data_IF_926652732567
#
_entry.id   IF_926652732567
#
_cell.length_a   1.000
_cell.length_b   1.000
_cell.length_c   1.000
_cell.angle_alpha   90.00
_cell.angle_beta   90.00
_cell.angle_gamma   90.00
#
_symmetry.space_group_name_H-M   'P 1'
#
loop_
_entity.id
_entity.type
_entity.pdbx_description
1 polymer ?
#
# COMPACT_ATOMS: atom_id res chain seq x y z
N UNK A 1 -41.16 17.45 0.17
CA UNK A 1 -40.07 17.89 -0.99
C UNK A 1 -40.05 16.55 -2.02
N UNK A 2 -40.96 17.02 -3.08
CA UNK A 2 -40.78 15.50 -3.80
C UNK A 2 -38.81 15.60 -4.38
N UNK A 3 -38.78 14.52 -4.46
CA UNK A 3 -37.30 13.72 -5.17
C UNK A 3 -37.34 14.20 -6.89
N UNK A 4 -36.49 15.19 -7.04
CA UNK A 4 -35.88 15.97 -8.26
C UNK A 4 -35.47 14.19 -9.26
N UNK A 5 -36.69 13.52 -10.47
CA UNK A 5 -35.97 12.90 -11.38
C UNK A 5 -34.25 12.60 -12.06
N UNK A 6 -34.04 11.75 -11.01
CA UNK A 6 -32.97 11.40 -11.67
C UNK A 6 -32.71 11.40 -13.28
N UNK A 7 -31.91 12.18 -13.52
CA UNK A 7 -31.55 12.45 -15.70
C UNK A 7 -31.10 11.14 -15.77
N UNK A 8 -32.02 10.42 -16.78
CA UNK A 8 -31.56 9.43 -17.31
C UNK A 8 -30.21 9.06 -17.83
N UNK A 9 -28.96 8.45 -17.50
CA UNK A 9 -28.01 7.77 -17.62
C UNK A 9 -27.80 7.81 -19.22
N UNK A 10 -26.83 9.02 -19.53
CA UNK A 10 -26.45 9.16 -20.39
C UNK A 10 -25.93 7.59 -21.20
N UNK A 11 -25.98 7.35 -22.50
CA UNK A 11 -25.30 5.95 -22.93
C UNK A 11 -23.98 6.44 -23.20
N UNK A 12 -23.31 5.20 -22.74
CA UNK A 12 -22.26 4.90 -22.89
C UNK A 12 -21.45 5.21 -24.50
N UNK A 13 -20.94 6.49 -24.51
CA UNK A 13 -20.52 6.42 -26.00
C UNK A 13 -19.06 5.77 -25.90
N UNK A 14 -18.80 5.06 -26.50
CA UNK A 14 -17.20 4.40 -26.82
C UNK A 14 -16.23 5.37 -27.77
N UNK A 15 -15.33 5.78 -26.57
CA UNK A 15 -14.20 6.82 -27.13
C UNK A 15 -13.31 6.54 -28.12
N UNK A 16 -13.97 7.01 -29.55
CA UNK A 16 -13.38 6.32 -30.92
C UNK A 16 -11.51 7.14 -31.03
N UNK A 17 -11.56 8.40 -30.61
CA UNK A 17 -10.60 9.33 -31.15
C UNK A 17 -9.33 8.78 -30.04
N UNK A 18 -9.76 7.79 -28.57
CA UNK A 18 -8.30 7.32 -28.24
C UNK A 18 -7.91 6.02 -28.52
N UNK A 19 -9.17 5.56 -29.71
CA UNK A 19 -8.43 4.05 -29.98
C UNK A 19 -7.12 3.88 -30.71
N UNK A 20 -6.91 4.38 -31.23
CA UNK A 20 -5.54 4.34 -32.21
C UNK A 20 -4.65 4.62 -31.40
N UNK A 21 -4.78 5.32 -30.74
CA UNK A 21 -3.89 6.04 -29.60
C UNK A 21 -3.34 4.89 -28.69
N UNK A 22 -4.59 3.73 -28.02
CA UNK A 22 -4.63 3.04 -27.55
C UNK A 22 -3.50 1.62 -27.97
N UNK A 23 -4.18 0.99 -29.46
CA UNK A 23 -3.81 0.10 -30.44
C UNK A 23 -2.25 0.47 -30.70
N UNK A 24 -1.65 1.61 -30.65
CA UNK A 24 -0.27 2.07 -31.01
C UNK A 24 0.72 1.51 -29.72
N UNK A 25 0.11 1.50 -28.66
CA UNK A 25 0.74 1.07 -27.15
C UNK A 25 1.54 0.06 -26.89
N UNK A 26 2.43 -0.24 -26.49
CA UNK A 26 3.53 -1.20 -26.35
C UNK A 26 2.36 -2.58 -25.41
N UNK A 27 2.81 -3.30 -26.10
CA UNK A 27 2.57 -4.98 -24.93
C UNK A 27 3.61 -5.25 -24.15
N UNK A 28 3.62 -4.43 -22.90
CA UNK A 28 4.92 -4.38 -21.76
C UNK A 28 4.35 -3.60 -20.32
N UNK A 29 5.01 -4.22 -19.90
CA UNK A 29 4.75 -3.56 -18.87
C UNK A 29 4.88 -1.63 -18.19
N UNK A 30 4.05 -1.16 -17.86
CA UNK A 30 4.26 0.25 -17.51
C UNK A 30 3.49 1.00 -16.97
N UNK A 31 3.67 2.36 -17.28
CA UNK A 31 2.58 3.25 -16.55
C UNK A 31 1.93 4.10 -17.36
N UNK A 32 0.75 4.29 -17.99
CA UNK A 32 -0.09 5.10 -18.91
C UNK A 32 -0.62 6.32 -18.38
N UNK A 33 -1.09 7.49 -18.90
CA UNK A 33 -1.36 8.89 -18.48
C UNK A 33 -2.60 8.96 -19.82
N UNK A 34 -3.91 9.49 -19.05
CA UNK A 34 -5.19 10.28 -19.43
C UNK A 34 -4.92 11.71 -19.61
N UNK A 35 -4.77 12.47 -20.62
CA UNK A 35 -4.65 13.89 -20.29
C UNK A 35 -6.03 14.58 -20.80
N UNK A 36 -6.25 15.42 -20.94
CA UNK A 36 -7.44 16.61 -20.89
C UNK A 36 -6.62 17.31 -22.20
N UNK A 37 -7.34 18.15 -23.27
CA UNK A 37 -7.25 18.81 -24.25
C UNK A 37 -6.56 20.06 -23.57
N UNK A 38 -5.20 20.54 -24.33
CA UNK A 38 -4.20 21.27 -23.63
C UNK A 38 -3.54 21.24 -22.13
N UNK A 39 -3.99 20.14 -21.66
CA UNK A 39 -3.76 20.25 -20.24
C UNK A 39 -2.02 19.10 -20.15
N UNK A 40 -1.19 19.84 -19.55
CA UNK A 40 0.44 19.28 -18.97
C UNK A 40 0.12 18.65 -17.88
N UNK A 41 -1.23 18.40 -17.26
CA UNK A 41 -1.04 17.50 -16.09
C UNK A 41 -2.05 16.45 -16.38
N UNK A 42 -1.56 15.25 -15.88
CA UNK A 42 -2.86 14.14 -16.07
C UNK A 42 -4.04 13.94 -15.75
N UNK A 43 -4.93 13.71 -16.05
CA UNK A 43 -6.29 13.65 -15.32
C UNK A 43 -6.02 12.09 -14.35
N UNK A 44 -5.65 11.31 -15.25
CA UNK A 44 -5.24 10.18 -14.70
C UNK A 44 -3.84 9.19 -14.94
N UNK A 45 -3.14 8.68 -13.51
CA UNK A 45 -2.43 7.72 -14.06
C UNK A 45 -2.64 6.31 -13.94
N UNK A 46 -2.26 5.23 -14.35
CA UNK A 46 -2.37 3.82 -14.14
C UNK A 46 -1.01 3.22 -14.57
N UNK A 47 -1.06 1.99 -13.72
CA UNK A 47 -0.11 0.83 -14.08
C UNK A 47 -0.79 -0.18 -14.87
N UNK A 48 0.56 -0.65 -15.79
CA UNK A 48 -0.15 -2.34 -15.90
C UNK A 48 1.15 -3.26 -16.23
N UNK A 49 0.92 -4.29 -16.65
CA UNK A 49 1.64 -5.84 -17.09
C UNK A 49 2.10 -5.41 -18.72
N UNK A 50 0.42 -5.24 -19.26
CA UNK A 50 0.12 -5.13 -20.65
C UNK A 50 -0.35 -3.66 -20.75
N UNK A 51 0.36 -2.86 -21.46
CA UNK A 51 -0.50 -1.09 -21.22
C UNK A 51 -1.29 -1.36 -22.48
N UNK A 52 -1.18 -1.81 -23.33
CA UNK A 52 -2.22 -2.02 -24.81
C UNK A 52 -3.40 -2.72 -24.63
N UNK A 53 -3.73 -3.70 -23.38
CA UNK A 53 -4.59 -4.43 -23.48
C UNK A 53 -5.21 -4.02 -21.83
N UNK A 54 -4.48 -3.32 -21.19
CA UNK A 54 -5.22 -1.96 -20.08
C UNK A 54 -5.75 -1.12 -20.29
N UNK A 55 -5.37 -0.27 -21.29
CA UNK A 55 -5.80 0.87 -22.42
C UNK A 55 -7.00 0.83 -23.26
N UNK A 56 -7.43 -0.45 -23.79
CA UNK A 56 -8.16 -0.96 -24.25
C UNK A 56 -9.43 -1.77 -23.44
N UNK A 57 -9.33 -2.26 -22.34
CA UNK A 57 -9.88 -2.34 -21.17
C UNK A 57 -11.07 -1.08 -20.66
N UNK A 58 -10.03 -0.20 -20.10
CA UNK A 58 -10.44 1.31 -20.14
C UNK A 58 -11.63 1.79 -21.20
N UNK A 59 -11.20 1.72 -22.50
CA UNK A 59 -12.10 2.07 -23.33
C UNK A 59 -13.58 1.39 -23.58
N UNK A 60 -13.41 -0.14 -23.14
CA UNK A 60 -14.43 -0.61 -23.02
C UNK A 60 -15.63 -0.43 -21.29
N UNK A 61 -15.21 0.04 -20.65
CA UNK A 61 -16.11 0.34 -19.01
C UNK A 61 -16.65 1.56 -18.98
N UNK A 62 -17.76 1.02 -18.67
CA UNK A 62 -18.70 2.36 -18.76
C UNK A 62 -18.79 3.38 -17.43
N UNK A 63 -17.93 2.31 -16.70
CA UNK A 63 -17.89 3.70 -14.98
C UNK A 63 -16.81 4.26 -15.47
N UNK A 64 -15.79 4.24 -16.28
CA UNK A 64 -14.96 5.14 -16.71
C UNK A 64 -15.16 6.27 -17.26
N UNK A 65 -16.45 6.09 -17.76
CA UNK A 65 -16.85 6.84 -19.13
C UNK A 65 -16.82 8.51 -18.90
N UNK A 66 -17.22 8.72 -17.73
CA UNK A 66 -17.22 10.79 -17.13
C UNK A 66 -15.79 10.74 -17.24
N UNK A 67 -14.51 10.03 -17.29
CA UNK A 67 -12.51 10.31 -17.46
C UNK A 67 -12.70 10.33 -18.80
N UNK A 68 -13.06 8.99 -19.20
CA UNK A 68 -12.66 8.90 -21.05
C UNK A 68 -13.23 9.78 -21.66
N UNK A 69 -14.61 10.90 -21.50
CA UNK A 69 -14.90 11.90 -22.33
C UNK A 69 -14.03 12.82 -22.16
N UNK A 70 -13.52 13.02 -20.95
CA UNK A 70 -12.53 14.44 -20.79
C UNK A 70 -11.55 13.86 -21.40
N UNK A 71 -11.01 12.95 -21.77
CA UNK A 71 -9.75 12.75 -22.07
C UNK A 71 -9.52 12.43 -23.70
N UNK A 72 -8.37 13.00 -24.22
CA UNK A 72 -7.84 13.59 -25.42
C UNK A 72 -6.91 12.86 -25.96
N UNK A 73 -5.92 12.71 -24.78
CA UNK A 73 -4.42 11.94 -25.28
C UNK A 73 -3.74 10.55 -24.38
N UNK A 74 -3.65 10.05 -24.95
CA UNK A 74 -2.71 8.88 -24.39
C UNK A 74 -1.28 9.16 -24.47
N UNK A 75 -0.64 8.67 -22.85
CA UNK A 75 0.84 8.29 -23.11
C UNK A 75 1.24 7.72 -22.64
N UNK A 76 2.37 6.93 -22.30
CA UNK A 76 3.08 6.04 -21.36
C UNK A 76 4.29 6.13 -21.34
N UNK A 77 4.76 5.17 -20.10
CA UNK A 77 5.88 5.16 -20.03
C UNK A 77 6.43 3.65 -19.78
N UNK A 78 6.93 2.73 -20.52
CA UNK A 78 7.43 1.26 -20.55
C UNK A 78 8.38 1.37 -19.16
N UNK A 79 8.17 0.45 -18.46
CA UNK A 79 9.57 -0.70 -17.54
C UNK A 79 9.73 -2.06 -17.46
N UNK A 80 10.73 -2.46 -17.10
CA UNK A 80 11.20 -3.46 -17.46
C UNK A 80 10.38 -4.73 -16.26
N UNK A 81 9.68 -4.45 -15.60
CA UNK A 81 8.48 -5.79 -15.09
C UNK A 81 7.35 -4.32 -13.91
N UNK A 82 6.39 -6.02 -13.59
CA UNK A 82 5.67 -4.76 -12.76
C UNK A 82 6.11 -4.15 -11.36
N UNK A 83 7.51 -4.70 -11.08
CA UNK A 83 7.63 -3.54 -9.24
C UNK A 83 8.24 -2.37 -10.18
N UNK A 84 8.32 -2.22 -11.20
CA UNK A 84 8.43 -1.05 -11.54
C UNK A 84 7.34 0.14 -11.93
N UNK A 85 6.97 -0.90 -12.90
CA UNK A 85 5.42 0.19 -12.76
C UNK A 85 4.46 0.22 -11.52
N UNK A 86 4.80 -0.51 -10.95
CA UNK A 86 4.24 -0.12 -9.24
C UNK A 86 4.31 1.30 -8.73
N UNK A 87 6.27 1.21 -8.75
CA UNK A 87 6.86 2.14 -8.17
C UNK A 87 6.72 3.39 -8.61
N UNK A 88 6.94 3.11 -9.75
CA UNK A 88 6.67 4.52 -11.26
C UNK A 88 4.95 5.20 -10.58
N UNK A 89 4.09 4.26 -10.83
CA UNK A 89 2.97 4.80 -10.57
C UNK A 89 2.11 5.41 -8.94
N UNK A 90 3.26 4.88 -8.27
CA UNK A 90 2.96 5.08 -6.68
C UNK A 90 4.36 6.78 -6.90
N UNK A 91 5.15 6.83 -7.43
CA UNK A 91 5.79 8.16 -7.48
C UNK A 91 5.11 8.93 -8.12
N UNK A 92 5.02 9.20 -9.51
CA UNK A 92 4.27 9.95 -10.49
C UNK A 92 2.65 10.74 -9.74
N UNK A 93 2.11 9.56 -9.12
CA UNK A 93 0.73 9.56 -8.19
C UNK A 93 0.99 11.16 -7.34
N UNK A 94 1.77 10.97 -6.68
CA UNK A 94 2.53 11.67 -5.32
C UNK A 94 2.95 12.98 -6.09
N UNK A 95 4.00 13.17 -7.16
CA UNK A 95 4.80 14.28 -7.51
C UNK A 95 3.13 15.00 -8.60
N UNK A 96 2.46 14.11 -9.51
CA UNK A 96 2.00 15.18 -10.26
C UNK A 96 0.32 15.34 -9.48
N UNK A 97 -0.07 14.45 -8.73
CA UNK A 97 -1.11 14.87 -7.78
C UNK A 97 -2.52 14.83 -9.03
N UNK A 98 -2.89 13.55 -10.13
CA UNK A 98 -3.62 13.61 -11.16
C UNK A 98 -5.56 13.48 -10.42
N UNK A 99 -6.25 14.08 -11.15
CA UNK A 99 -7.88 14.81 -10.61
C UNK A 99 -7.90 13.46 -10.18
N UNK A 100 -7.99 12.11 -11.04
CA UNK A 100 -8.84 11.45 -10.78
C UNK A 100 -7.87 10.10 -9.81
N UNK A 101 -6.79 10.03 -9.32
CA UNK A 101 -6.40 9.17 -8.51
C UNK A 101 -6.46 9.59 -6.89
N UNK A 102 -7.39 9.69 -6.70
CA UNK A 102 -7.97 10.24 -5.27
C UNK A 102 -7.00 9.54 -4.26
N UNK A 103 -6.75 8.04 -4.09
CA UNK A 103 -6.37 7.62 -3.23
C UNK A 103 -4.47 7.51 -3.14
N UNK A 104 -4.10 7.40 -3.94
CA UNK A 104 -2.62 7.72 -3.81
C UNK A 104 -1.79 9.34 -4.04
N UNK A 105 -2.70 10.09 -3.57
CA UNK A 105 -2.38 11.51 -3.76
C UNK A 105 -1.52 11.96 -2.63
N UNK A 106 -1.68 11.28 -1.41
CA UNK A 106 -1.11 12.20 0.06
C UNK A 106 -0.13 10.65 0.48
N UNK A 107 0.73 10.99 0.85
CA UNK A 107 1.46 10.45 1.80
C UNK A 107 1.06 10.43 2.90
N UNK A 108 0.30 8.97 3.62
CA UNK A 108 -0.62 8.79 4.87
C UNK A 108 0.15 8.66 5.89
N UNK A 109 0.48 9.29 7.21
CA UNK A 109 0.48 8.47 8.15
C UNK A 109 0.40 7.61 8.85
N UNK A 110 0.83 6.44 8.75
CA UNK A 110 0.03 5.08 9.19
C UNK A 110 0.37 4.92 10.94
N UNK A 111 -0.26 4.57 11.45
CA UNK A 111 0.15 3.92 12.54
C UNK A 111 0.04 2.21 12.80
N UNK A 112 0.79 1.70 14.18
CA UNK A 112 0.92 0.64 14.31
C UNK A 112 0.80 -0.04 15.71
N UNK A 113 0.98 -0.90 15.81
CA UNK A 113 0.67 -1.55 17.22
C UNK A 113 1.80 -1.76 17.65
N UNK A 114 2.10 -1.49 18.81
CA UNK A 114 3.63 -2.00 19.52
C UNK A 114 3.31 -3.00 20.95
N UNK A 115 4.24 -3.72 21.30
CA UNK A 115 4.27 -4.09 22.27
C UNK A 115 5.80 -3.30 22.95
N UNK A 116 5.44 -2.95 24.44
CA UNK A 116 6.19 -2.06 25.14
C UNK A 116 5.87 -2.53 26.42
N UNK A 117 6.91 -3.09 27.79
CA UNK A 117 6.51 -3.78 29.14
C UNK A 117 5.09 -4.09 29.33
N UNK A 118 4.93 -4.93 28.33
CA UNK A 118 3.20 -6.17 27.88
C UNK A 118 2.26 -5.10 27.88
N UNK A 119 2.58 -4.11 27.55
CA UNK A 119 1.05 -3.24 27.21
C UNK A 119 1.31 -3.10 25.76
N UNK A 120 0.04 -2.93 24.83
CA UNK A 120 0.27 -2.22 23.34
C UNK A 120 0.02 -1.15 23.49
N UNK A 121 0.75 -0.60 22.48
CA UNK A 121 0.64 0.97 22.70
C UNK A 121 0.06 1.60 20.89
N UNK A 122 -0.51 2.25 20.31
CA UNK A 122 -0.81 2.95 18.92
C UNK A 122 0.70 3.83 19.21
N UNK A 123 1.30 3.68 18.33
CA UNK A 123 2.74 4.60 18.08
C UNK A 123 2.29 5.32 16.47
N UNK A 124 2.95 6.11 15.75
CA UNK A 124 2.87 6.82 14.56
C UNK A 124 4.18 5.76 13.99
N UNK A 125 4.11 4.90 12.35
CA UNK A 125 5.28 4.95 12.01
C UNK A 125 5.81 5.33 11.32
N UNK A 126 7.34 6.27 11.94
CA UNK A 126 8.05 7.52 11.49
C UNK A 126 8.83 6.43 11.18
N UNK A 127 9.21 5.62 11.98
CA UNK A 127 10.63 4.49 11.90
C UNK A 127 10.45 3.04 11.63
N UNK A 128 10.17 2.47 10.55
CA UNK A 128 10.27 0.93 10.65
C UNK A 128 11.53 0.12 11.27
N UNK A 129 12.78 1.29 10.71
CA UNK A 129 14.05 0.17 10.48
C UNK A 129 14.52 -0.22 11.94
N UNK A 130 14.21 0.50 12.58
CA UNK A 130 15.07 0.38 14.08
C UNK A 130 14.51 -0.04 15.17
N UNK A 131 13.20 -0.43 15.41
CA UNK A 131 12.67 -0.41 16.51
C UNK A 131 11.93 -1.71 16.92
N UNK A 132 11.50 -1.92 18.39
CA UNK A 132 10.47 -3.26 18.67
C UNK A 132 9.63 -3.76 17.29
N UNK A 133 9.31 -5.18 17.66
CA UNK A 133 8.23 -5.36 16.12
C UNK A 133 7.13 -4.88 16.46
N UNK A 134 6.74 -4.20 14.57
CA UNK A 134 5.28 -3.90 15.21
C UNK A 134 4.09 -4.79 14.25
N UNK A 135 3.24 -4.26 14.52
CA UNK A 135 1.89 -5.00 13.84
C UNK A 135 0.97 -4.32 13.33
N UNK A 136 0.27 -4.79 11.90
CA UNK A 136 -0.42 -3.60 11.44
C UNK A 136 0.01 -2.28 10.95
N UNK A 137 0.04 -2.08 9.62
CA UNK A 137 -0.37 -0.76 9.34
C UNK A 137 -1.47 -0.04 9.07
N UNK A 138 -2.09 0.77 9.66
CA UNK A 138 -3.62 1.31 9.65
C UNK A 138 -3.54 2.62 9.40
N UNK A 139 -4.59 3.06 8.54
CA UNK A 139 -4.65 4.62 8.32
C UNK A 139 -4.96 5.53 9.65
N UNK A 140 -5.34 4.99 10.12
CA UNK A 140 -5.59 6.02 11.63
C UNK A 140 -5.77 5.13 12.98
N UNK A 141 -5.54 5.77 14.03
CA UNK A 141 -5.60 4.88 15.33
C UNK A 141 -7.09 4.38 15.51
N UNK A 142 -8.22 5.06 14.90
CA UNK A 142 -9.78 4.64 15.21
C UNK A 142 -9.35 3.21 14.60
N UNK A 143 -8.98 3.40 13.32
CA UNK A 143 -9.11 1.80 12.55
C UNK A 143 -8.34 0.60 13.42
N UNK A 144 -7.18 1.13 13.89
CA UNK A 144 -6.15 0.55 14.54
C UNK A 144 -7.19 -0.23 16.00
N UNK A 145 -7.32 0.67 16.52
CA UNK A 145 -8.62 0.07 17.67
C UNK A 145 -9.44 -0.77 17.25
N UNK A 146 -10.52 -0.41 16.24
CA UNK A 146 -11.49 -1.43 15.08
C UNK A 146 -10.70 -2.82 15.22
N UNK A 147 -9.82 -2.24 14.38
CA UNK A 147 -9.09 -3.77 13.89
C UNK A 147 -8.87 -4.60 15.54
N UNK A 148 -8.11 -4.15 16.23
CA UNK A 148 -7.66 -4.97 17.53
C UNK A 148 -9.31 -5.44 18.37
N UNK A 149 -9.97 -4.15 18.42
CA UNK A 149 -11.52 -5.17 18.89
C UNK A 149 -12.08 -6.80 18.43
N UNK A 150 -11.89 -6.35 17.36
CA UNK A 150 -12.00 -7.94 16.08
C UNK A 150 -11.06 -8.84 16.38
N UNK A 151 -9.88 -8.41 16.39
CA UNK A 151 -8.75 -9.79 16.78
C UNK A 151 -9.09 -9.99 18.34
N UNK A 152 -9.65 -9.25 19.25
CA UNK A 152 -9.75 -9.45 20.51
C UNK A 152 -11.18 -10.42 20.84
N UNK A 153 -12.15 -10.16 19.81
CA UNK A 153 -13.52 -10.86 20.15
C UNK A 153 -12.66 -11.91 19.26
N UNK A 154 -12.24 -12.09 18.41
CA UNK A 154 -11.97 -13.98 17.74
C UNK A 154 -11.10 -14.27 18.77
N UNK A 155 -10.57 -14.01 19.40
CA UNK A 155 -9.19 -14.48 20.38
C UNK A 155 -9.20 -14.40 21.38
N UNK A 156 -10.52 -13.75 22.15
CA UNK A 156 -11.13 -13.87 23.74
C UNK A 156 -10.10 -13.35 24.82
N UNK A 157 -9.45 -12.46 23.86
CA UNK A 157 -8.46 -11.17 24.60
C UNK A 157 -9.12 -10.25 25.64
N UNK A 158 -8.74 -10.10 26.80
CA UNK A 158 -8.86 -8.75 27.34
C UNK A 158 -8.75 -7.25 26.97
N UNK A 159 -10.04 -6.85 26.45
CA UNK A 159 -10.19 -5.30 26.40
C UNK A 159 -9.53 -4.30 27.22
N UNK A 160 -9.89 -4.43 28.06
CA UNK A 160 -8.68 -3.70 29.54
C UNK A 160 -7.78 -3.96 29.33
N UNK A 161 -6.69 -5.10 29.12
CA UNK A 161 -5.42 -5.24 29.22
C UNK A 161 -4.70 -4.43 27.70
N UNK A 162 -5.84 -4.57 26.81
CA UNK A 162 -5.71 -4.15 25.64
C UNK A 162 -5.95 -2.50 25.54
N UNK A 163 -5.95 -2.11 26.65
CA UNK A 163 -6.43 -0.34 26.97
C UNK A 163 -7.52 -0.12 26.04
N UNK A 164 -8.60 -0.41 25.51
CA UNK A 164 -9.69 -0.43 25.00
C UNK A 164 -10.82 0.10 25.37
N UNK A 165 -11.14 -0.69 26.64
CA UNK A 165 -11.97 -0.23 27.65
C UNK A 165 -11.59 -0.14 28.67
N UNK A 166 -11.89 0.57 29.93
CA UNK A 166 -11.78 0.07 31.40
C UNK A 166 -12.49 -0.65 32.16
N UNK A 167 -11.48 -1.68 33.00
CA UNK A 167 -12.01 -2.59 34.12
C UNK A 167 -12.56 -1.84 35.33
N UNK A 168 -13.83 -2.32 35.60
CA UNK A 168 -14.39 -2.06 37.05
C UNK A 168 -14.24 -3.38 37.86
N UNK A 169 -14.55 -3.52 39.35
CA UNK A 169 -14.57 -4.71 39.76
C UNK A 169 -15.16 -5.61 39.72
N UNK A 170 -16.32 -6.02 38.67
CA UNK A 170 -16.64 -7.26 37.59
C UNK A 170 -15.63 -7.51 36.29
N UNK A 171 -14.78 -6.76 36.41
CA UNK A 171 -13.69 -6.87 35.07
C UNK A 171 -14.66 -5.93 33.84
N UNK A 172 -13.87 -6.32 32.73
CA UNK A 172 -14.24 -5.50 31.87
C UNK A 172 -15.96 -5.95 30.88
N UNK A 173 -16.41 -5.67 30.17
CA UNK A 173 -17.52 -6.02 29.70
C UNK A 173 -17.58 -6.99 28.91
N UNK A 174 -16.67 -7.30 28.32
CA UNK A 174 -16.34 -8.61 27.24
C UNK A 174 -16.25 -9.53 28.34
N UNK A 175 -15.30 -9.60 29.71
CA UNK A 175 -15.72 -10.64 30.67
C UNK A 175 -16.98 -11.28 31.51
N UNK A 176 -17.70 -9.82 31.75
CA UNK A 176 -18.67 -9.81 31.99
C UNK A 176 -20.13 -10.72 31.03
N UNK A 177 -19.70 -10.90 29.44
CA UNK A 177 -20.80 -11.26 28.80
C UNK A 177 -19.72 -12.62 28.47
N UNK A 178 -18.73 -13.15 29.15
CA UNK A 178 -18.03 -14.48 28.94
C UNK A 178 -17.53 -13.88 27.17
N UNK A 179 -17.07 -13.29 26.97
CA UNK A 179 -16.87 -13.48 25.07
C UNK A 179 -14.93 -12.96 25.51
N UNK A 180 -14.59 -12.69 27.00
CA UNK A 180 -12.91 -12.77 27.03
C UNK A 180 -12.53 -13.79 28.06
N UNK A 181 -11.16 -14.34 27.91
CA UNK A 181 -10.80 -15.16 29.31
C UNK A 181 -10.69 -14.82 30.25
N UNK A 182 -10.63 -12.98 30.84
CA UNK A 182 -11.22 -12.73 32.03
C UNK A 182 -9.66 -12.48 32.53
N UNK A 183 -9.04 -12.02 31.86
CA UNK A 183 -7.37 -11.94 32.51
C UNK A 183 -7.34 -10.20 33.98
N UNK A 184 -8.34 -9.65 33.23
CA UNK A 184 -8.85 -8.62 34.46
C UNK A 184 -9.16 -9.14 35.34
N UNK A 185 -9.63 -9.63 35.73
CA UNK A 185 -9.98 -10.28 37.00
C UNK A 185 -9.56 -12.03 37.56
N UNK A 186 -8.56 -12.20 36.73
CA UNK A 186 -7.56 -12.98 37.69
C UNK A 186 -8.15 -14.49 37.01
N UNK A 187 -8.58 -14.81 36.22
CA UNK A 187 -9.41 -15.63 35.75
C UNK A 187 -8.31 -16.23 34.68
N UNK A 188 -7.46 -15.35 34.25
CA UNK A 188 -6.07 -15.56 33.14
C UNK A 188 -5.10 -15.17 33.47
N UNK A 189 -4.13 -15.98 33.61
CA UNK A 189 -2.73 -14.90 34.25
C UNK A 189 -2.37 -13.77 33.11
N UNK A 190 -1.83 -13.20 33.33
CA UNK A 190 -0.85 -11.98 32.28
C UNK A 190 -0.30 -12.42 31.32
N UNK A 191 0.97 -13.48 31.66
CA UNK A 191 1.62 -13.93 30.89
C UNK A 191 0.82 -14.82 29.90
N UNK A 192 -0.21 -16.07 29.96
CA UNK A 192 -1.30 -16.70 28.87
C UNK A 192 -1.73 -16.00 28.32
N UNK A 193 -2.83 -14.91 28.40
CA UNK A 193 -3.03 -13.66 27.99
C UNK A 193 -1.83 -12.74 27.47
N UNK A 194 -0.96 -12.44 27.38
CA UNK A 194 0.18 -11.51 26.13
C UNK A 194 0.70 -12.98 25.40
N UNK A 195 1.01 -13.98 25.22
CA UNK A 195 1.51 -15.04 24.38
C UNK A 195 0.37 -14.90 23.60
N UNK A 196 -0.90 -15.45 24.16
CA UNK A 196 -2.21 -15.50 22.80
C UNK A 196 -2.11 -14.03 22.20
N UNK A 197 -2.24 -12.86 22.95
CA UNK A 197 -2.11 -11.80 21.61
C UNK A 197 -0.90 -11.73 21.07
N UNK A 198 0.27 -12.05 21.38
CA UNK A 198 1.25 -12.48 20.32
C UNK A 198 0.78 -12.97 19.14
N UNK A 199 0.39 -14.41 19.56
CA UNK A 199 -0.04 -15.50 18.44
C UNK A 199 -0.57 -14.97 17.77
N UNK A 200 -2.25 -14.07 17.95
CA UNK A 200 -3.13 -13.80 17.43
C UNK A 200 -2.29 -12.38 16.59
N UNK A 201 -1.36 -11.61 16.47
CA UNK A 201 -0.94 -10.50 16.42
C UNK A 201 0.02 -10.81 14.79
N UNK A 202 0.36 -12.23 15.10
CA UNK A 202 1.74 -12.85 14.09
C UNK A 202 1.51 -12.37 12.97
N UNK A 203 0.25 -12.28 12.49
CA UNK A 203 -0.43 -12.32 10.89
C UNK A 203 -0.13 -10.98 10.36
N UNK A 204 -0.35 -10.03 11.79
CA UNK A 204 -0.12 -8.50 11.31
C UNK A 204 1.43 -7.99 11.15
N UNK A 205 2.59 -9.09 11.89
CA UNK A 205 3.79 -8.48 11.77
C UNK A 205 3.95 -8.09 10.67
N UNK A 206 4.70 -6.78 11.19
CA UNK A 206 5.63 -5.93 9.78
C UNK A 206 6.77 -6.52 10.18
N UNK A 207 6.78 -6.56 8.43
CA UNK A 207 8.25 -7.47 8.81
C UNK A 207 9.51 -6.61 8.44
N UNK A 208 10.44 -7.01 9.31
CA UNK A 208 11.90 -5.86 8.96
C UNK A 208 12.52 -6.44 8.20
N UNK A 209 13.41 -5.33 7.72
CA UNK A 209 14.63 -5.37 6.26
C UNK A 209 15.34 -6.72 6.68
N UNK A 210 15.41 -7.37 5.60
CA UNK A 210 15.81 -8.58 5.63
C UNK A 210 17.59 -9.06 5.77
N UNK A 211 17.86 -7.79 4.71
CA UNK A 211 19.14 -7.07 4.48
C UNK A 211 20.20 -6.61 4.78
N UNK A 212 21.73 -6.98 5.13
CA UNK A 212 22.48 -5.92 6.00
C UNK A 212 22.97 -5.09 5.06
N UNK A 213 22.61 -4.59 3.67
CA UNK A 213 22.61 -3.22 2.89
C UNK A 213 21.26 -3.26 2.02
N UNK A 214 21.57 -2.23 1.40
CA UNK A 214 20.67 -2.00 -0.12
C UNK A 214 20.99 -2.96 -0.85
N UNK A 215 19.48 -3.22 -1.16
CA UNK A 215 19.25 -4.50 -2.64
C UNK A 215 18.52 -3.57 -4.35
N UNK A 216 18.95 -3.91 -5.17
CA UNK A 216 18.64 -3.85 -6.23
C UNK A 216 17.54 -4.82 -6.87
N UNK A 217 16.70 -4.77 -6.52
CA UNK A 217 15.09 -5.86 -7.51
C UNK A 217 15.69 -5.36 -9.03
N UNK A 218 15.85 -6.67 -9.53
CA UNK A 218 16.37 -6.74 -10.99
C UNK A 218 14.79 -6.96 -11.84
N UNK A 219 14.32 -6.19 -12.92
CA UNK A 219 13.68 -6.97 -13.36
C UNK A 219 14.38 -6.62 -15.04
N UNK A 220 13.44 -7.60 -16.21
CA UNK A 220 13.76 -7.60 -17.52
C UNK A 220 12.27 -7.88 -18.46
N UNK A 221 12.17 -7.00 -19.38
CA UNK A 221 12.05 -7.30 -20.47
C UNK A 221 12.03 -7.06 -21.89
N UNK A 222 12.08 -7.80 -22.54
CA UNK A 222 13.26 -8.14 -23.99
C UNK A 222 14.38 -7.57 -23.74
N UNK A 223 14.66 -6.32 -24.27
CA UNK A 223 16.16 -5.49 -24.15
C UNK A 223 16.19 -4.43 -22.93
N UNK A 224 14.93 -4.31 -22.23
CA UNK A 224 15.10 -3.54 -20.99
C UNK A 224 15.38 -4.24 -20.12
N UNK A 225 16.27 -3.67 -19.00
CA UNK A 225 16.59 -3.94 -17.45
C UNK A 225 16.51 -2.89 -16.97
N UNK A 226 15.97 -2.84 -15.18
CA UNK A 226 15.77 -2.44 -14.98
C UNK A 226 16.31 -2.74 -13.21
N UNK A 227 16.91 -1.48 -12.77
CA UNK A 227 17.45 -2.21 -11.07
C UNK A 227 16.51 -1.31 -10.45
N UNK A 228 15.93 -1.81 -9.43
CA UNK A 228 15.08 -0.73 -8.00
C UNK A 228 15.76 -0.93 -7.22
N UNK A 229 16.55 0.18 -6.57
CA UNK A 229 17.18 0.35 -5.30
C UNK A 229 16.49 0.58 -4.21
N UNK A 230 16.62 -0.38 -3.00
CA UNK A 230 15.84 0.05 -2.03
C UNK A 230 16.64 -0.14 -0.85
N UNK A 231 16.39 0.31 0.23
CA UNK A 231 17.59 0.38 1.53
C UNK A 231 16.31 0.73 2.66
N UNK A 232 16.12 -0.24 2.96
CA UNK A 232 15.10 -0.34 4.36
C UNK A 232 13.91 -0.01 4.45
N UNK A 233 13.20 -0.78 3.38
CA UNK A 233 12.00 -0.51 2.96
C UNK A 233 11.37 0.82 2.20
N UNK A 234 12.30 1.75 1.63
CA UNK A 234 12.76 2.51 0.61
C UNK A 234 13.11 2.46 -0.46
N UNK A 235 12.30 3.37 -1.31
CA UNK A 235 12.84 2.89 -2.92
C UNK A 235 13.64 4.10 -2.86
N UNK A 236 15.11 4.04 -3.23
CA UNK A 236 15.75 5.04 -3.40
C UNK A 236 15.62 5.27 -5.02
N UNK A 237 15.79 4.94 -6.01
CA UNK A 237 15.49 4.99 -7.75
C UNK A 237 15.56 3.70 -8.60
N UNK A 238 15.50 3.83 -9.72
CA UNK A 238 15.34 3.10 -11.11
C UNK A 238 16.78 3.39 -11.72
N UNK A 239 17.35 2.61 -12.18
CA UNK A 239 18.63 2.70 -12.71
C UNK A 239 18.51 1.13 -13.93
N UNK A 240 19.25 2.22 -14.84
CA UNK A 240 19.32 1.17 -15.97
C UNK A 240 20.38 -0.45 -16.25
N UNK A 241 21.52 -0.36 -15.10
CA UNK A 241 22.44 -0.95 -14.89
C UNK A 241 22.27 -1.24 -13.49
N UNK A 242 23.18 -2.52 -13.20
CA UNK A 242 23.66 -2.82 -12.03
C UNK A 242 24.98 -1.82 -11.55
N UNK A 243 26.01 -1.32 -12.07
CA UNK A 243 26.68 -0.15 -11.81
C UNK A 243 26.33 1.11 -11.36
N UNK A 244 25.49 1.40 -12.16
CA UNK A 244 24.49 2.83 -11.82
C UNK A 244 24.15 2.57 -10.30
N UNK A 245 22.86 1.17 -10.71
CA UNK A 245 22.81 1.05 -8.72
C UNK A 245 23.76 0.69 -7.72
N UNK A 246 24.67 1.13 -8.14
CA UNK A 246 25.25 0.10 -6.78
C UNK A 246 26.38 2.09 -6.25
N UNK A 247 25.92 2.93 -7.25
CA UNK A 247 26.64 4.09 -7.21
C UNK A 247 25.07 4.89 -6.77
N UNK A 248 24.28 4.51 -6.40
CA UNK A 248 22.73 5.66 -6.14
C UNK A 248 23.48 5.60 -4.82
N UNK A 249 22.32 7.09 -4.08
CA UNK A 249 23.33 7.99 -3.50
C UNK A 249 22.34 7.20 -2.18
N UNK A 250 23.45 7.53 -1.10
CA UNK A 250 22.71 7.37 0.56
C UNK A 250 21.63 8.21 0.39
N UNK A 251 20.71 7.70 0.87
CA UNK A 251 19.59 8.76 1.76
C UNK A 251 20.02 8.88 2.24
N UNK A 252 19.78 10.54 3.19
CA UNK A 252 19.62 10.01 4.70
C UNK A 252 17.88 9.37 5.18
N UNK A 253 18.04 8.88 6.32
CA UNK A 253 16.73 8.68 7.15
C UNK A 253 15.85 9.64 6.87
N UNK A 254 15.06 9.08 5.43
CA UNK A 254 13.65 9.66 5.51
C UNK A 254 12.55 8.92 6.19
N UNK A 255 11.33 9.70 6.27
CA UNK A 255 10.04 8.43 7.17
C UNK A 255 9.91 7.55 6.29
N UNK A 256 9.07 6.15 6.60
CA UNK A 256 8.46 5.09 6.08
C UNK A 256 7.54 5.99 5.36
N UNK A 257 7.99 4.86 3.98
CA UNK A 257 6.90 5.06 2.95
C UNK A 257 5.99 3.61 2.87
N UNK A 258 4.83 4.00 3.58
CA UNK A 258 3.46 2.69 3.96
C UNK A 258 3.40 2.03 2.30
N UNK A 259 3.56 2.75 1.19
CA UNK A 259 2.73 2.45 -0.42
C UNK A 259 4.05 1.82 -1.18
N UNK A 260 5.26 2.40 -1.26
CA UNK A 260 6.60 1.54 -1.34
C UNK A 260 6.56 0.33 -0.28
N UNK A 261 6.28 0.07 0.66
CA UNK A 261 6.50 -0.79 1.78
C UNK A 261 5.77 -1.98 1.31
N UNK A 262 4.57 -1.20 1.00
CA UNK A 262 3.06 -2.55 0.37
C UNK A 262 3.38 -2.84 -0.81
N UNK A 263 4.32 -1.95 -1.68
CA UNK A 263 4.56 -2.86 -3.30
C UNK A 263 5.73 -3.71 -2.73
N UNK A 264 6.77 -3.68 -2.18
CA UNK A 264 7.99 -4.41 -2.14
C UNK A 264 8.28 -5.35 -1.20
N UNK A 265 7.28 -5.41 0.02
CA UNK A 265 7.23 -6.41 1.00
C UNK A 265 7.40 -7.94 0.58
N UNK A 266 6.14 -8.19 -0.34
CA UNK A 266 5.83 -9.45 -1.51
C UNK A 266 7.00 -10.30 -2.27
N UNK A 267 7.66 -8.70 -3.72
CA UNK A 267 8.43 -9.42 -4.47
C UNK A 267 9.78 -9.09 -2.86
N UNK A 268 10.12 -8.54 -2.66
CA UNK A 268 11.56 -9.08 -0.75
C UNK A 268 11.55 -10.11 -0.66
N UNK A 269 10.57 -10.37 0.24
CA UNK A 269 10.41 -11.67 0.73
C UNK A 269 9.58 -13.14 0.64
N UNK A 270 9.05 -13.04 -0.18
CA UNK A 270 8.26 -14.47 -0.91
C UNK A 270 7.70 -13.99 -2.33
N UNK A 271 8.74 -13.96 -3.18
CA UNK A 271 8.55 -13.66 -4.75
C UNK A 271 10.16 -14.20 -5.15
N UNK A 272 10.04 -14.87 -6.49
CA UNK A 272 11.76 -15.30 -6.49
C UNK A 272 12.07 -13.94 -7.14
N UNK A 273 12.04 -12.55 -7.16
CA UNK A 273 12.30 -11.39 -8.02
C UNK A 273 14.00 -11.69 -7.56
N UNK A 274 14.91 -11.39 -8.71
CA UNK A 274 16.16 -11.58 -8.83
C UNK A 274 16.97 -10.59 -7.48
N UNK A 275 17.28 -10.92 -6.50
CA UNK A 275 17.98 -9.47 -5.52
C UNK A 275 19.22 -9.90 -5.93
N UNK A 276 19.66 -7.86 -6.08
CA UNK A 276 21.07 -8.08 -5.97
C UNK A 276 21.53 -6.98 -4.91
N UNK A 277 22.32 -7.54 -3.97
CA UNK A 277 22.66 -6.92 -2.76
C UNK A 277 23.71 -6.02 -3.18
N UNK A 278 23.95 -4.50 -2.24
CA UNK A 278 24.50 -3.43 -3.02
C UNK A 278 25.51 -3.30 -2.01
N UNK A 279 26.51 -3.88 -2.11
CA UNK A 279 27.41 -3.86 -0.65
C UNK A 279 28.83 -2.48 -1.48
#
# INVERSE_FOLDING_TARGET
MPLRPTPPALPFEYPAHLRAQAEAAPRAPGVYFFYAQGDSMPLYIGKSVDIRSRLLAHLRTPEEARMLRQAQRIEYQQTAGEIGALLLESRLIKELQPLKNKRLRRQRRLCSLRMHQDKLEIIDTTALAEGPQLYGLFRSRRMAIEALMLLADEHRLCHSLLGIEPANTKGCFRAQIRKCAGACRGDETHAAHTERLLQALAHWAVHRWPYPAAIALHERHGQMEQYHVVDNWRYIGTYASEAEARLAPTLPPQSFDADSYKILVRPVLFESARVVVLS
#
